data_IF_304897037869
#
_entry.id   IF_304897037869
#
_cell.length_a   1.000
_cell.length_b   1.000
_cell.length_c   1.000
_cell.angle_alpha   90.00
_cell.angle_beta   90.00
_cell.angle_gamma   90.00
#
_symmetry.space_group_name_H-M   'P 1'
#
loop_
_entity.id
_entity.type
_entity.pdbx_description
1 polymer ?
#
# COMPACT_ATOMS: atom_id res chain seq x y z
N UNK A 1 -4.95 -2.21 -35.28
CA UNK A 1 -6.13 -3.12 -34.13
C UNK A 1 -6.06 -4.16 -33.57
N UNK A 2 -5.38 -5.02 -33.92
CA UNK A 2 -4.18 -6.43 -32.77
C UNK A 2 -4.53 -6.29 -31.61
N UNK A 3 -3.81 -5.11 -31.99
CA UNK A 3 -3.38 -4.66 -30.04
C UNK A 3 -4.66 -4.31 -29.09
N UNK A 4 -5.71 -4.32 -29.36
CA UNK A 4 -6.64 -4.32 -28.00
C UNK A 4 -7.48 -5.60 -28.00
N UNK A 5 -6.99 -6.53 -29.06
CA UNK A 5 -8.07 -7.98 -29.23
C UNK A 5 -9.49 -7.38 -29.53
N UNK A 6 -9.81 -6.78 -30.08
CA UNK A 6 -11.54 -6.18 -31.20
C UNK A 6 -11.27 -7.39 -31.86
N UNK A 7 -12.64 -7.66 -31.88
CA UNK A 7 -13.18 -8.45 -33.04
C UNK A 7 -13.65 -7.18 -34.06
N UNK A 8 -13.76 -7.48 -35.29
CA UNK A 8 -13.75 -6.37 -36.27
C UNK A 8 -14.80 -5.99 -36.52
N UNK A 9 -15.65 -7.04 -36.59
CA UNK A 9 -17.20 -7.00 -36.22
C UNK A 9 -17.66 -6.18 -35.47
N UNK A 10 -16.92 -6.40 -33.93
CA UNK A 10 -17.69 -5.55 -32.85
C UNK A 10 -17.39 -4.71 -32.69
N UNK A 11 -15.99 -3.70 -33.07
CA UNK A 11 -15.43 -2.91 -33.64
C UNK A 11 -16.36 -1.61 -33.84
N UNK A 12 -16.62 -1.75 -35.23
CA UNK A 12 -17.98 -1.13 -35.75
C UNK A 12 -19.47 -1.21 -35.52
N UNK A 13 -19.83 -2.05 -34.40
CA UNK A 13 -20.74 -1.70 -34.00
C UNK A 13 -21.22 -1.12 -32.44
N UNK A 14 -19.53 -0.39 -32.01
CA UNK A 14 -19.28 0.46 -30.90
C UNK A 14 -19.78 1.48 -31.64
N UNK A 15 -20.55 2.28 -29.93
CA UNK A 15 -20.26 3.71 -30.34
C UNK A 15 -18.98 4.42 -29.35
N UNK A 16 -18.57 5.84 -30.15
CA UNK A 16 -17.60 6.33 -29.99
C UNK A 16 -16.81 6.13 -28.57
N UNK A 17 -18.09 6.69 -27.86
CA UNK A 17 -17.92 6.25 -26.13
C UNK A 17 -17.64 5.27 -25.38
N UNK A 18 -18.62 4.13 -26.06
CA UNK A 18 -18.30 3.07 -25.20
C UNK A 18 -16.67 2.18 -26.14
N UNK A 19 -16.44 2.51 -27.71
CA UNK A 19 -14.92 2.28 -27.95
C UNK A 19 -13.81 2.96 -27.01
N UNK A 20 -13.95 3.78 -26.61
CA UNK A 20 -13.12 5.18 -25.78
C UNK A 20 -13.09 4.57 -24.32
N UNK A 21 -14.33 3.61 -23.73
CA UNK A 21 -14.13 3.39 -22.94
C UNK A 21 -13.38 1.85 -22.96
N UNK A 22 -13.54 0.83 -23.74
CA UNK A 22 -13.20 -0.41 -23.83
C UNK A 22 -11.77 0.26 -24.10
N UNK A 23 -11.08 1.00 -25.06
CA UNK A 23 -9.57 1.10 -24.90
C UNK A 23 -9.04 1.60 -23.41
N UNK A 24 -9.94 2.55 -23.03
CA UNK A 24 -9.16 2.36 -21.28
C UNK A 24 -9.09 1.35 -20.53
N UNK A 25 -10.17 0.80 -20.86
CA UNK A 25 -10.23 -0.48 -19.94
C UNK A 25 -8.78 -1.25 -20.21
N UNK A 26 -8.70 -1.67 -21.72
CA UNK A 26 -7.40 -2.34 -22.17
C UNK A 26 -6.17 -1.61 -21.82
N UNK A 27 -5.90 -0.46 -21.57
CA UNK A 27 -4.85 0.14 -21.45
C UNK A 27 -4.66 -0.49 -19.45
N UNK A 28 -5.72 -0.31 -18.47
CA UNK A 28 -5.66 -0.24 -17.48
C UNK A 28 -5.21 -2.20 -17.08
N UNK A 29 -5.75 -2.98 -18.02
CA UNK A 29 -5.82 -4.26 -17.83
C UNK A 29 -4.27 -4.58 -17.97
N UNK A 30 -3.62 -3.89 -19.08
CA UNK A 30 -2.39 -4.29 -19.24
C UNK A 30 -1.24 -3.71 -18.71
N UNK A 31 -1.45 -2.67 -17.92
CA UNK A 31 -0.65 -1.87 -16.76
C UNK A 31 -0.61 -2.95 -15.74
N UNK A 32 -2.12 -3.46 -15.16
CA UNK A 32 -1.84 -4.31 -14.03
C UNK A 32 -1.20 -5.40 -14.46
N UNK A 33 -1.32 -5.96 -15.42
CA UNK A 33 -0.87 -7.16 -15.90
C UNK A 33 0.60 -7.09 -15.82
N UNK A 34 1.06 -5.94 -16.73
CA UNK A 34 2.53 -5.64 -16.48
C UNK A 34 3.01 -5.19 -15.10
N UNK A 35 2.41 -4.66 -14.21
CA UNK A 35 2.69 -4.71 -12.67
C UNK A 35 3.17 -5.70 -12.23
N UNK A 36 1.84 -7.16 -12.47
CA UNK A 36 1.87 -7.93 -11.85
C UNK A 36 3.86 -8.79 -12.02
N UNK A 37 3.39 -8.65 -13.38
CA UNK A 37 5.24 -9.45 -13.88
C UNK A 37 6.25 -8.89 -13.45
N UNK A 38 6.44 -8.07 -13.60
CA UNK A 38 7.36 -6.97 -12.55
C UNK A 38 7.64 -7.29 -11.01
N UNK A 39 5.80 -7.42 -10.49
CA UNK A 39 6.35 -7.85 -9.00
C UNK A 39 6.77 -9.52 -8.70
N UNK A 40 6.48 -10.14 -9.84
CA UNK A 40 6.94 -11.88 -10.01
C UNK A 40 8.31 -12.08 -9.84
N UNK A 41 8.59 -11.08 -11.21
CA UNK A 41 10.36 -11.09 -11.72
C UNK A 41 11.04 -10.31 -10.31
N UNK A 42 10.75 -9.16 -9.83
CA UNK A 42 11.22 -9.13 -8.13
C UNK A 42 11.56 -9.83 -6.72
N UNK A 43 10.24 -11.17 -7.38
CA UNK A 43 10.38 -11.86 -6.07
C UNK A 43 11.60 -13.31 -6.27
N UNK A 44 11.59 -12.76 -7.71
CA UNK A 44 12.15 -14.35 -8.13
C UNK A 44 13.73 -13.86 -8.27
N UNK A 45 14.28 -12.03 -8.64
CA UNK A 45 15.67 -11.44 -8.00
C UNK A 45 15.69 -11.91 -6.32
N UNK A 46 14.74 -12.05 -5.74
CA UNK A 46 14.51 -11.88 -4.35
C UNK A 46 15.01 -13.29 -3.69
N UNK A 47 14.73 -14.34 -4.28
CA UNK A 47 15.35 -15.31 -3.81
C UNK A 47 16.31 -16.08 -4.30
N UNK A 48 16.83 -15.43 -5.45
CA UNK A 48 18.06 -15.96 -5.86
C UNK A 48 19.43 -15.03 -4.95
N UNK A 49 19.14 -13.91 -4.85
CA UNK A 49 20.21 -13.03 -4.08
C UNK A 49 20.20 -13.15 -2.34
N UNK A 50 18.32 -14.07 -2.20
CA UNK A 50 18.61 -14.17 -0.23
C UNK A 50 19.79 -14.45 0.22
N UNK A 51 19.82 -15.82 -0.13
CA UNK A 51 21.03 -16.58 0.35
C UNK A 51 23.09 -15.95 0.04
N UNK A 52 22.94 -14.90 -0.58
CA UNK A 52 24.09 -14.32 -0.78
C UNK A 52 24.29 -12.91 -0.37
N UNK A 53 22.80 -12.56 0.10
CA UNK A 53 22.71 -11.25 0.71
C UNK A 53 23.41 -11.05 2.21
N UNK A 54 23.59 -9.86 2.31
CA UNK A 54 23.78 -9.46 3.85
C UNK A 54 22.56 -9.50 4.76
N UNK A 55 22.74 -9.50 6.16
CA UNK A 55 21.28 -10.10 6.62
C UNK A 55 20.36 -8.31 6.54
N UNK A 56 19.58 -8.39 6.44
CA UNK A 56 18.24 -7.83 6.40
C UNK A 56 17.68 -7.52 5.23
N UNK A 57 18.03 -7.86 3.76
CA UNK A 57 17.91 -7.37 2.74
C UNK A 57 16.67 -7.63 2.33
N UNK A 58 15.64 -6.53 2.13
CA UNK A 58 14.44 -6.61 1.67
C UNK A 58 14.20 -6.39 0.20
N UNK A 59 12.97 -7.22 -0.33
CA UNK A 59 12.22 -6.73 -2.28
C UNK A 59 12.48 -5.88 -2.82
N UNK A 60 12.43 -5.01 -1.42
CA UNK A 60 12.43 -3.22 -1.95
C UNK A 60 13.66 -2.73 -2.40
N UNK A 61 14.88 -3.88 -1.59
CA UNK A 61 16.25 -2.87 -2.39
C UNK A 61 16.70 -3.35 -3.19
N UNK A 62 15.98 -4.49 -3.92
CA UNK A 62 16.49 -4.90 -5.44
C UNK A 62 15.59 -3.53 -6.37
N UNK A 63 14.53 -3.30 -6.51
CA UNK A 63 13.74 -2.86 -7.74
C UNK A 63 12.82 -2.18 -6.73
N UNK A 64 12.99 -0.23 -6.79
CA UNK A 64 11.46 0.50 -5.89
C UNK A 64 10.64 0.53 -7.37
N UNK A 65 9.57 0.13 -7.19
CA UNK A 65 8.85 0.71 -8.04
C UNK A 65 7.71 2.51 -7.80
N UNK A 66 7.78 2.99 -8.84
CA UNK A 66 7.00 3.87 -8.67
C UNK A 66 5.75 3.98 -8.09
N UNK A 67 4.91 3.12 -8.07
CA UNK A 67 3.50 3.04 -7.49
C UNK A 67 3.66 2.42 -6.24
N UNK A 68 4.72 2.12 -5.94
CA UNK A 68 4.64 1.59 -4.43
C UNK A 68 5.20 2.83 -3.70
N UNK A 69 5.76 4.11 -3.72
CA UNK A 69 6.03 5.35 -2.81
C UNK A 69 4.90 5.90 -2.97
N UNK A 70 3.96 5.76 -3.29
CA UNK A 70 2.58 6.87 -2.67
C UNK A 70 1.62 5.67 -1.79
N UNK A 71 1.85 4.49 -1.67
CA UNK A 71 1.17 3.42 -1.06
C UNK A 71 1.84 3.57 0.49
N UNK A 72 2.99 3.81 0.42
CA UNK A 72 4.14 3.67 1.20
C UNK A 72 4.11 5.02 2.48
N UNK A 73 4.23 5.94 1.17
CA UNK A 73 3.41 7.43 2.15
C UNK A 73 2.26 7.35 2.91
N UNK A 74 1.04 6.78 2.33
CA UNK A 74 -0.27 6.64 3.01
C UNK A 74 -0.10 5.69 4.24
N UNK A 75 1.29 4.50 4.09
CA UNK A 75 1.03 4.08 5.34
C UNK A 75 1.76 4.21 6.44
N UNK A 76 3.09 5.06 6.23
CA UNK A 76 3.60 5.90 7.00
C UNK A 76 2.86 6.94 7.69
N UNK A 77 1.81 7.90 7.18
CA UNK A 77 0.97 8.67 7.84
C UNK A 77 -0.35 7.86 8.52
N UNK A 78 -0.29 6.47 8.59
CA UNK A 78 -1.02 5.53 8.85
C UNK A 78 -0.42 5.23 10.39
N UNK A 79 0.85 5.06 10.06
CA UNK A 79 1.08 4.12 11.76
C UNK A 79 1.52 5.70 12.24
N UNK A 80 2.01 6.80 12.01
CA UNK A 80 1.77 7.89 12.40
C UNK A 80 0.73 8.24 13.47
N UNK A 81 -0.30 8.58 13.22
CA UNK A 81 -1.56 8.85 13.23
C UNK A 81 -1.73 7.63 14.54
N UNK A 82 -1.83 6.76 14.38
CA UNK A 82 -2.01 5.09 15.43
C UNK A 82 -1.01 5.28 16.56
N UNK A 83 -0.06 5.96 16.39
CA UNK A 83 1.55 6.10 17.28
C UNK A 83 0.67 7.32 18.36
N UNK A 84 0.15 7.92 17.63
CA UNK A 84 -0.29 9.88 18.29
C UNK A 84 -1.74 9.11 18.94
N UNK A 85 -2.43 8.14 18.67
CA UNK A 85 -3.37 7.65 19.37
C UNK A 85 -3.35 7.03 21.09
N UNK A 86 -1.83 6.28 20.76
CA UNK A 86 -1.58 5.35 21.53
C UNK A 86 -0.81 5.89 22.53
N UNK A 87 0.22 7.16 22.21
CA UNK A 87 0.82 8.55 23.13
C UNK A 87 -0.57 8.80 23.99
N UNK A 88 -1.60 9.60 23.50
CA UNK A 88 -2.88 10.33 24.31
C UNK A 88 -3.86 9.05 25.02
N UNK A 89 -4.21 7.89 24.82
CA UNK A 89 -4.58 6.91 25.81
C UNK A 89 -3.86 6.68 27.02
N UNK A 90 -2.14 6.72 26.50
CA UNK A 90 -0.65 6.65 27.40
C UNK A 90 -0.97 7.99 28.80
N UNK A 91 -1.27 9.02 27.92
CA UNK A 91 -0.93 10.50 28.87
C UNK A 91 -2.90 10.26 29.95
N UNK A 92 -4.08 9.61 29.27
CA UNK A 92 -5.16 9.40 29.66
C UNK A 92 -4.93 8.89 30.79
N UNK A 93 -4.57 7.41 30.22
CA UNK A 93 -4.51 6.31 31.85
C UNK A 93 -3.51 6.77 32.99
N UNK A 94 -2.51 7.82 32.65
CA UNK A 94 -1.53 8.33 33.32
C UNK A 94 -2.10 9.19 34.86
N UNK A 95 -3.17 10.30 33.93
CA UNK A 95 -3.84 11.38 34.41
C UNK A 95 -4.32 10.73 35.52
N UNK A 96 -5.40 9.78 34.63
CA UNK A 96 -6.54 8.96 35.83
C UNK A 96 -5.74 8.69 37.13
N UNK A 97 -4.58 7.83 36.93
CA UNK A 97 -4.03 7.38 37.72
C UNK A 97 -3.52 8.01 38.90
N UNK A 98 -3.31 9.51 38.69
CA UNK A 98 -2.39 10.48 39.49
C UNK A 98 -3.52 11.05 40.02
N UNK A 99 -4.49 11.32 39.30
CA UNK A 99 -5.95 11.98 40.16
C UNK A 99 -6.62 10.73 41.24
N UNK A 100 -6.70 9.34 40.83
CA UNK A 100 -6.93 8.47 42.18
C UNK A 100 -5.97 8.12 43.00
N UNK A 101 -4.96 8.45 42.81
CA UNK A 101 -3.73 8.14 43.90
C UNK A 101 -3.63 10.21 44.90
N UNK A 102 -4.22 10.86 44.48
CA UNK A 102 -4.16 11.80 44.89
C UNK A 102 -5.44 12.01 45.92
N UNK A 103 -6.42 11.60 45.19
CA UNK A 103 -8.00 11.48 46.30
C UNK A 103 -7.77 10.75 47.36
N UNK A 104 -7.02 9.23 47.40
CA UNK A 104 -6.57 8.33 48.31
C UNK A 104 -5.51 8.99 49.55
N UNK A 105 -4.54 10.29 49.09
CA UNK A 105 -3.89 10.68 49.68
C UNK A 105 -4.76 11.87 50.74
N UNK A 106 -5.67 12.27 50.38
CA UNK A 106 -6.78 13.77 50.65
C UNK A 106 -7.47 12.47 51.27
N UNK A 107 -8.16 11.30 51.51
CA UNK A 107 -9.36 10.85 52.27
C UNK A 107 -8.41 10.01 53.63
N UNK A 108 -6.76 9.70 53.61
CA UNK A 108 -6.20 9.10 54.74
C UNK A 108 -5.55 10.39 55.67
N UNK A 109 -5.77 11.17 55.51
CA UNK A 109 -5.81 12.82 56.46
C UNK A 109 -7.17 13.43 57.36
#
# INVERSE_FOLDING_TARGET
>A
MGQIRLEVNYFYSLTYRQFVNTVNGFQKYEDVKSRERWLITRKLMYGSMSPYAKENFKETDIIKFPWEEKALIELSEKEHNLMLEYEQKSIAFFDNYDKKKAQKLLSEN
#
